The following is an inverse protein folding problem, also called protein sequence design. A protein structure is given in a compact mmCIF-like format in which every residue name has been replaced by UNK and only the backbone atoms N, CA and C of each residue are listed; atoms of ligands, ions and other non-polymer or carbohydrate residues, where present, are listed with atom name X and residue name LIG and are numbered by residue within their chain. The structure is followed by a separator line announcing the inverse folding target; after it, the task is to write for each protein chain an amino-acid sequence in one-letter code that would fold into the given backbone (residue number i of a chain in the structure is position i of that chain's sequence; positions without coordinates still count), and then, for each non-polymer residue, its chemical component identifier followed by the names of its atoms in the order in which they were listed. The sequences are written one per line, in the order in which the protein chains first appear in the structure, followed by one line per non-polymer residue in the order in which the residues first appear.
data_IF_304585029210
#
_entry.id   IF_304585029210
#
_cell.length_a   1.000
_cell.length_b   1.000
_cell.length_c   1.000
_cell.angle_alpha   90.00
_cell.angle_beta   90.00
_cell.angle_gamma   90.00
#
_symmetry.space_group_name_H-M   'P 1'
#
loop_
_entity.id
_entity.type
_entity.pdbx_description
1 polymer ?
#
# COMPACT_ATOMS: atom_id res chain seq x y z
N UNK A 1 -17.16 -20.00 2.73
CA UNK A 1 -17.04 -19.24 1.07
C UNK A 1 -17.66 -18.08 1.31
N UNK A 2 -18.65 -17.48 1.75
CA UNK A 2 -19.63 -16.34 1.87
C UNK A 2 -18.51 -14.72 2.28
N UNK A 3 -18.27 -15.47 3.15
CA UNK A 3 -17.18 -14.28 4.70
C UNK A 3 -15.57 -14.30 3.77
N UNK A 4 -15.16 -15.34 2.71
CA UNK A 4 -13.78 -14.48 2.52
C UNK A 4 -14.43 -14.17 0.88
N UNK A 5 -15.20 -14.26 0.45
CA UNK A 5 -15.55 -13.58 -0.83
C UNK A 5 -15.82 -11.88 -0.80
N UNK A 6 -16.62 -12.21 0.38
CA UNK A 6 -17.29 -10.84 1.31
C UNK A 6 -15.48 -9.82 1.17
N UNK A 7 -15.10 -10.42 2.17
CA UNK A 7 -13.40 -9.59 2.64
C UNK A 7 -12.98 -9.66 1.42
N UNK A 8 -13.13 -10.16 0.36
CA UNK A 8 -12.09 -9.92 -0.76
C UNK A 8 -12.89 -8.80 -1.75
N UNK A 9 -14.16 -8.95 -1.68
CA UNK A 9 -14.68 -7.73 -2.84
C UNK A 9 -14.46 -6.60 -2.26
N UNK A 10 -14.81 -6.40 -0.58
CA UNK A 10 -14.38 -5.19 -0.28
C UNK A 10 -12.66 -4.53 -0.17
N UNK A 11 -11.91 -5.52 0.06
CA UNK A 11 -10.92 -5.40 -0.34
C UNK A 11 -10.45 -4.33 -1.87
N UNK A 12 -11.49 -5.35 -3.25
CA UNK A 12 -11.28 -4.89 -4.55
C UNK A 12 -11.74 -3.18 -4.32
N UNK A 13 -12.95 -3.02 -3.77
CA UNK A 13 -13.14 -1.56 -3.83
C UNK A 13 -12.14 -0.74 -3.01
N UNK A 14 -12.00 -1.04 -1.93
CA UNK A 14 -10.53 -0.11 -1.24
C UNK A 14 -9.60 0.39 -2.17
N UNK A 15 -9.24 -1.10 -2.89
CA UNK A 15 -8.39 -0.60 -4.04
C UNK A 15 -8.25 -0.12 -4.69
N UNK A 16 -9.93 0.06 -5.07
CA UNK A 16 -9.83 0.77 -6.34
C UNK A 16 -9.71 2.39 -6.07
N UNK A 17 -11.16 2.72 -4.73
CA UNK A 17 -11.03 3.63 -4.27
C UNK A 17 -9.49 4.45 -4.54
N UNK A 18 -8.62 3.59 -4.03
CA UNK A 18 -7.35 3.95 -3.24
C UNK A 18 -6.70 4.91 -4.84
N UNK A 19 -6.31 3.57 -5.81
CA UNK A 19 -6.25 3.94 -6.82
C UNK A 19 -6.58 5.45 -8.15
N UNK A 20 -8.06 5.19 -7.56
CA UNK A 20 -8.81 6.36 -8.24
C UNK A 20 -8.29 7.66 -7.48
N UNK A 21 -8.47 7.68 -6.61
CA UNK A 21 -7.72 8.85 -5.77
C UNK A 21 -5.99 9.29 -6.23
N UNK A 22 -5.09 8.59 -6.20
CA UNK A 22 -3.97 8.64 -6.63
C UNK A 22 -3.93 8.98 -8.46
N UNK A 23 -4.86 8.63 -8.95
CA UNK A 23 -5.10 9.29 -10.86
C UNK A 23 -5.38 10.15 -10.68
N UNK A 24 -6.22 10.87 -9.55
CA UNK A 24 -7.14 12.26 -9.38
C UNK A 24 -6.16 12.91 -9.21
N UNK A 25 -5.20 12.63 -8.07
CA UNK A 25 -4.10 13.67 -7.63
C UNK A 25 -3.17 13.71 -8.40
N UNK A 26 -2.46 12.70 -9.26
CA UNK A 26 -1.20 12.12 -10.16
C UNK A 26 -1.90 13.24 -11.52
N UNK A 27 -3.12 13.35 -11.93
CA UNK A 27 -3.79 13.75 -13.35
C UNK A 27 -3.65 13.23 -14.51
N UNK A 28 -3.18 12.33 -14.29
CA UNK A 28 -2.66 11.12 -15.71
C UNK A 28 -2.99 9.49 -14.79
N UNK A 29 -3.46 9.08 -16.10
CA UNK A 29 -3.14 7.41 -16.25
C UNK A 29 -2.62 6.85 -16.62
N UNK A 30 -1.65 6.94 -17.14
CA UNK A 30 -0.36 6.74 -18.02
C UNK A 30 1.07 6.70 -16.53
N UNK A 31 0.72 6.70 -14.83
CA UNK A 31 1.85 6.52 -14.38
C UNK A 31 2.03 5.25 -13.90
N UNK A 32 3.11 4.37 -14.64
CA UNK A 32 3.30 3.26 -14.42
C UNK A 32 3.54 2.92 -12.74
N UNK A 33 4.11 3.62 -12.11
CA UNK A 33 4.61 4.21 -10.47
C UNK A 33 3.29 3.79 -9.70
N UNK A 34 1.90 4.06 -10.27
CA UNK A 34 0.85 4.20 -9.02
C UNK A 34 0.25 2.49 -9.50
N UNK A 35 0.54 2.08 -10.60
CA UNK A 35 0.01 0.77 -10.71
C UNK A 35 1.17 -0.59 -9.89
N UNK A 36 2.32 0.05 -9.86
CA UNK A 36 3.08 -0.88 -9.12
C UNK A 36 3.14 -0.78 -7.86
N UNK A 37 2.50 0.49 -7.37
CA UNK A 37 2.29 0.56 -6.20
C UNK A 37 1.22 -0.02 -5.26
N UNK A 38 0.11 -0.51 -6.46
CA UNK A 38 -1.26 -0.99 -5.93
C UNK A 38 -0.85 -2.22 -5.87
N UNK A 39 -0.38 -3.08 -6.98
CA UNK A 39 0.13 -4.39 -7.09
C UNK A 39 0.33 -4.43 -5.58
N UNK A 40 2.19 -4.12 -5.36
CA UNK A 40 2.84 -3.88 -3.93
C UNK A 40 1.69 -4.03 -2.70
N UNK A 41 1.01 -2.89 -2.88
CA UNK A 41 0.39 -2.77 -1.78
C UNK A 41 -0.55 -3.90 -1.52
N UNK A 42 -1.53 -4.48 -2.62
CA UNK A 42 -2.50 -5.11 -2.33
C UNK A 42 -1.75 -6.66 -2.36
N UNK A 43 -1.39 -7.02 -2.87
CA UNK A 43 -0.04 -8.40 -2.74
C UNK A 43 0.47 -8.22 -0.98
N UNK A 44 0.87 -7.16 -0.61
CA UNK A 44 1.77 -7.09 0.91
C UNK A 44 0.69 -7.14 1.78
N UNK A 45 -0.70 -6.68 1.55
CA UNK A 45 -2.21 -7.04 1.88
C UNK A 45 -2.79 -8.05 2.15
N UNK A 46 -3.29 -9.02 1.37
CA UNK A 46 -3.20 -10.16 1.08
C UNK A 46 -3.14 -10.95 1.56
N UNK A 47 -1.47 -11.22 1.24
CA UNK A 47 -0.81 -12.72 1.31
C UNK A 47 -1.41 -12.71 2.71
N UNK A 48 -0.82 -12.03 3.75
CA UNK A 48 -0.48 -11.91 5.19
C UNK A 48 -1.99 -12.56 5.44
N UNK A 49 -3.22 -11.68 4.90
CA UNK A 49 -4.51 -11.71 5.63
C UNK A 49 -4.90 -12.95 5.47
N UNK A 50 -4.75 -13.86 3.90
CA UNK A 50 -5.33 -14.98 3.47
C UNK A 50 -4.65 -15.99 4.07
N UNK A 51 -2.81 -15.70 4.32
CA UNK A 51 -2.62 -17.08 5.02
C UNK A 51 -2.79 -17.11 6.48
N UNK A 52 -2.37 -15.94 7.30
CA UNK A 52 -3.75 -16.04 8.75
C UNK A 52 -4.68 -16.30 8.82
N UNK A 53 -5.49 -16.45 7.68
CA UNK A 53 -6.57 -17.11 7.71
C UNK A 53 -7.27 -18.54 7.90
N UNK A 54 -6.14 -18.79 6.71
CA UNK A 54 -6.03 -20.86 6.77
C UNK A 54 -5.12 -21.21 7.80
N UNK A 55 -4.46 -20.37 8.01
CA UNK A 55 -3.39 -21.22 8.77
C UNK A 55 -4.13 -21.35 10.15
N UNK A 56 -4.33 -20.19 10.54
CA UNK A 56 -5.18 -20.06 12.54
C UNK A 56 -6.34 -19.21 12.21
N UNK A 57 -7.75 -19.41 12.18
CA UNK A 57 -8.73 -18.33 11.84
C UNK A 57 -8.94 -18.22 13.34
N UNK A 58 -8.45 -19.11 14.34
CA UNK A 58 -8.79 -18.60 16.02
C UNK A 58 -7.78 -17.42 16.62
N UNK A 59 -6.83 -17.60 16.05
CA UNK A 59 -5.88 -16.52 15.99
C UNK A 59 -5.97 -14.91 15.45
N UNK A 60 -6.61 -14.91 14.34
CA UNK A 60 -7.59 -13.74 13.40
C UNK A 60 -8.65 -13.60 14.69
N UNK A 61 -9.52 -14.64 15.48
CA UNK A 61 -10.19 -13.73 16.01
C UNK A 61 -10.14 -13.19 17.43
N UNK A 62 -8.83 -13.97 17.69
CA UNK A 62 -8.09 -13.17 19.32
C UNK A 62 -7.19 -11.96 18.95
N UNK A 63 -6.65 -11.66 17.92
CA UNK A 63 -6.09 -10.21 17.15
C UNK A 63 -7.45 -9.56 17.15
N UNK A 64 -8.26 -9.61 16.67
CA UNK A 64 -9.65 -8.61 16.19
C UNK A 64 -9.99 -8.16 18.29
N UNK A 65 -9.84 -9.35 18.94
CA UNK A 65 -10.53 -8.68 20.28
C UNK A 65 -9.31 -7.99 20.61
N UNK A 66 -8.45 -7.86 20.16
CA UNK A 66 -7.15 -7.40 21.08
C UNK A 66 -6.83 -6.03 20.15
N UNK A 67 -7.64 -5.12 19.42
CA UNK A 67 -7.53 -4.01 18.90
C UNK A 67 -7.37 -3.23 19.27
N UNK A 68 -6.92 -1.80 18.92
CA UNK A 68 -6.36 -0.23 20.17
C UNK A 68 -7.97 0.23 20.62
N UNK A 69 -8.96 -0.66 20.26
CA UNK A 69 -9.76 -0.14 21.56
C UNK A 69 -9.67 -0.90 23.10
N UNK A 70 -8.35 -1.53 23.38
CA UNK A 70 -7.95 -2.69 24.93
C UNK A 70 -6.24 -1.37 24.82
N UNK A 71 -5.77 -1.05 23.72
CA UNK A 71 -4.59 -0.27 24.54
C UNK A 71 -4.89 1.03 24.67
N UNK A 72 -5.26 1.56 25.91
CA UNK A 72 -5.73 2.99 26.12
C UNK A 72 -4.62 4.55 26.42
N UNK A 73 -3.38 3.53 26.02
CA UNK A 73 -2.43 4.73 25.63
C UNK A 73 -2.53 5.65 25.02
N UNK A 74 -3.23 6.85 25.02
CA UNK A 74 -3.19 8.04 24.09
C UNK A 74 -2.07 8.38 23.23
N UNK A 75 -1.32 8.66 23.69
CA UNK A 75 0.46 8.65 23.51
C UNK A 75 0.48 7.80 22.33
N UNK A 76 0.71 6.41 22.36
CA UNK A 76 0.93 5.50 21.42
C UNK A 76 -0.40 5.31 20.39
N UNK A 77 -1.28 5.68 20.13
CA UNK A 77 -2.45 5.75 19.09
C UNK A 77 -2.02 6.99 18.66
N UNK A 78 -1.74 8.20 19.39
CA UNK A 78 -1.09 9.17 18.20
C UNK A 78 0.06 8.75 17.51
N UNK A 79 1.31 8.52 18.15
CA UNK A 79 2.13 7.59 17.25
C UNK A 79 2.07 7.12 16.05
N UNK A 80 1.34 6.20 16.43
CA UNK A 80 0.54 5.29 15.02
C UNK A 80 -0.33 5.82 14.28
N UNK A 81 -0.89 6.89 14.51
CA UNK A 81 -1.45 7.91 13.30
C UNK A 81 -0.81 8.77 12.89
N UNK A 82 0.15 8.98 13.62
CA UNK A 82 0.96 10.33 12.43
C UNK A 82 1.63 9.14 12.11
N UNK A 83 2.26 8.71 12.00
CA UNK A 83 2.52 7.11 11.19
C UNK A 83 2.34 6.98 10.03
N UNK A 84 0.79 6.48 9.79
CA UNK A 84 0.24 6.11 8.91
C UNK A 84 -0.18 7.55 8.48
N UNK A 85 -0.18 8.88 9.20
CA UNK A 85 -0.56 9.91 8.19
C UNK A 85 0.83 10.61 7.50
N UNK A 86 1.98 10.11 7.88
CA UNK A 86 3.39 10.60 7.22
C UNK A 86 3.43 9.62 6.10
N UNK A 87 2.69 8.57 6.26
CA UNK A 87 3.18 7.32 4.99
C UNK A 87 1.96 7.82 3.80
N UNK A 88 0.65 8.19 4.35
CA UNK A 88 -0.15 9.02 3.30
C UNK A 88 0.09 10.39 2.54
N UNK A 89 0.87 11.19 3.37
CA UNK A 89 1.25 12.32 3.09
C UNK A 89 2.21 12.05 1.93
N UNK A 90 3.27 11.03 2.30
CA UNK A 90 3.91 10.73 0.79
C UNK A 90 4.18 10.42 -0.08
N UNK A 91 2.89 10.00 -0.05
CA UNK A 91 2.12 9.55 -1.55
C UNK A 91 1.35 10.53 -2.28
N UNK A 92 0.40 10.97 -1.19
CA UNK A 92 0.00 12.33 -1.80
C UNK A 92 0.97 13.35 -2.37
N UNK A 93 2.07 13.70 -1.62
CA UNK A 93 3.20 14.73 -2.45
C UNK A 93 3.57 13.75 -3.21
N UNK A 94 4.26 12.58 -3.66
CA UNK A 94 4.64 11.85 -4.76
C UNK A 94 3.80 12.11 -5.62
N UNK A 95 2.48 11.87 -5.93
CA UNK A 95 1.69 12.50 -6.78
C UNK A 95 1.34 13.61 -7.12
N UNK A 96 1.51 14.33 -6.22
CA UNK A 96 1.46 15.88 -6.71
C UNK A 96 2.98 16.95 -6.95
N UNK A 97 4.27 15.68 -6.88
CA UNK A 97 5.06 16.55 -7.08
C UNK A 97 5.11 15.79 -8.68
N UNK A 98 4.56 14.92 -9.05
CA UNK A 98 4.37 14.33 -10.37
C UNK A 98 3.65 15.50 -11.32
N UNK A 99 2.15 16.18 -10.65
CA UNK A 99 1.58 16.92 -11.21
C UNK A 99 2.67 18.00 -11.48
N UNK A 100 2.90 18.77 -10.65
CA UNK A 100 3.25 19.99 -10.36
C UNK A 100 4.74 20.09 -11.40
N UNK A 101 5.50 18.80 -11.37
CA UNK A 101 6.96 18.65 -11.47
C UNK A 101 7.97 19.26 -11.09
N UNK A 102 8.01 19.43 -9.82
CA UNK A 102 8.98 20.01 -8.57
C UNK A 102 10.04 19.21 -8.72
N UNK A 103 9.85 18.00 -9.35
CA UNK A 103 11.10 17.02 -9.20
C UNK A 103 11.72 16.69 -10.59
N UNK A 104 12.61 17.39 -10.84
CA UNK A 104 13.49 16.45 -12.10
C UNK A 104 13.65 15.22 -11.96
N UNK A 105 13.04 14.11 -12.18
CA UNK A 105 13.74 12.64 -11.59
C UNK A 105 13.61 12.03 -13.24
N UNK A 106 15.24 12.03 -13.73
CA UNK A 106 15.52 11.06 -14.77
C UNK A 106 14.51 10.38 -15.21
N UNK A 107 13.95 9.98 -16.30
CA UNK A 107 13.29 9.11 -16.80
C UNK A 107 13.73 8.14 -17.06
N UNK A 108 15.01 8.02 -16.81
CA UNK A 108 15.90 6.17 -17.14
C UNK A 108 16.13 5.86 -15.92
N UNK A 109 15.38 5.03 -15.02
CA UNK A 109 15.51 4.09 -13.89
C UNK A 109 14.95 2.69 -14.55
N UNK A 110 14.29 2.26 -15.59
CA UNK A 110 14.00 0.71 -16.00
C UNK A 110 15.32 0.05 -16.45
N UNK A 111 16.10 1.02 -17.33
CA UNK A 111 17.25 0.09 -17.88
C UNK A 111 18.91 0.48 -16.63
N UNK A 112 18.56 1.18 -15.89
CA UNK A 112 19.77 0.84 -14.84
C UNK A 112 19.56 -0.05 -13.92
N UNK A 113 18.35 -0.49 -13.57
CA UNK A 113 18.11 -1.87 -12.85
C UNK A 113 18.80 -3.20 -13.48
N UNK A 114 18.17 -3.19 -14.97
CA UNK A 114 18.49 -3.93 -15.80
C UNK A 114 20.06 -4.16 -16.11
N UNK A 115 20.83 -3.09 -15.98
CA UNK A 115 22.60 -3.48 -16.06
C UNK A 115 22.96 -3.51 -14.94
N UNK A 116 22.68 -2.97 -13.44
CA UNK A 116 22.75 -3.90 -12.38
C UNK A 116 22.87 -5.41 -12.54
N UNK A 117 22.38 -6.21 -12.38
CA UNK A 117 22.12 -7.59 -12.96
C UNK A 117 22.90 -7.86 -14.43
N UNK A 118 23.60 -7.23 -14.87
CA UNK A 118 24.52 -7.70 -15.77
C UNK A 118 26.08 -7.71 -15.50
N UNK A 119 26.06 -7.13 -14.70
CA UNK A 119 27.27 -6.63 -14.56
C UNK A 119 28.28 -7.68 -12.88
N UNK A 120 27.52 -8.34 -12.29
CA UNK A 120 27.79 -8.68 -10.72
C UNK A 120 28.10 -10.16 -10.83
N UNK A 121 28.42 -10.91 -12.50
CA UNK A 121 28.45 -12.69 -12.03
C UNK A 121 29.60 -12.59 -12.86
N UNK A 122 30.84 -12.11 -13.28
CA UNK A 122 32.31 -12.53 -13.13
C UNK A 122 33.08 -11.91 -12.17
#
# INVERSE_FOLDING_TARGET
MKAIARVVAFGVVELAVFGLVLFLLAGTVDYWQVWTFLVVFALSTWIPTVYLQRADPAAHQRRKRAGPVAETRSLQKVLIGSWYFSLAAMVVISALDHRFGWSSVPRRSARQVMSWWRLDWV
#
